data_IF_053211427725
#
_entry.id   IF_053211427725
#
_cell.length_a   1.000
_cell.length_b   1.000
_cell.length_c   1.000
_cell.angle_alpha   90.00
_cell.angle_beta   90.00
_cell.angle_gamma   90.00
#
_symmetry.space_group_name_H-M   'P 1'
#
loop_
_entity.id
_entity.type
_entity.pdbx_description
1 polymer ?
#
# COMPACT_ATOMS: atom_id res chain seq x y z
N UNK A 1 -91.42 -19.23 -1.09
CA UNK A 1 -90.95 -20.45 -0.54
C UNK A 1 -89.28 -19.94 -1.49
N UNK A 2 -88.16 -20.14 -0.22
CA UNK A 2 -87.01 -19.13 0.36
C UNK A 2 -85.95 -18.92 -0.83
N UNK A 3 -85.57 -17.67 -0.56
CA UNK A 3 -84.06 -17.58 -1.51
C UNK A 3 -83.45 -17.16 -0.05
N UNK A 4 -81.98 -17.55 -0.24
CA UNK A 4 -80.79 -16.41 0.32
C UNK A 4 -80.65 -17.28 2.11
N UNK A 5 -80.23 -17.74 2.48
CA UNK A 5 -78.77 -18.39 2.87
C UNK A 5 -77.36 -17.70 1.69
N UNK A 6 -77.07 -17.14 1.66
CA UNK A 6 -74.94 -17.06 1.79
C UNK A 6 -74.96 -15.95 2.04
N UNK A 7 -74.28 -15.06 2.86
CA UNK A 7 -73.19 -14.32 3.34
C UNK A 7 -72.78 -13.78 4.37
N UNK A 8 -71.62 -14.57 4.10
CA UNK A 8 -70.80 -15.19 4.74
C UNK A 8 -69.24 -15.51 4.35
N UNK A 9 -69.09 -15.85 3.04
CA UNK A 9 -67.99 -15.93 2.53
C UNK A 9 -67.86 -15.19 1.64
N UNK A 10 -67.24 -13.85 1.72
CA UNK A 10 -67.13 -12.86 0.62
C UNK A 10 -65.73 -12.03 1.41
N UNK A 11 -65.41 -11.85 2.83
CA UNK A 11 -65.34 -10.93 3.39
C UNK A 11 -63.62 -11.63 3.98
N UNK A 12 -63.04 -12.87 3.00
CA UNK A 12 -61.78 -13.22 3.81
C UNK A 12 -60.86 -13.72 2.53
N UNK A 13 -61.03 -12.95 1.37
CA UNK A 13 -60.49 -13.22 -0.12
C UNK A 13 -59.90 -11.81 -0.33
N UNK A 14 -60.03 -10.78 0.40
CA UNK A 14 -59.39 -9.74 -0.16
C UNK A 14 -58.31 -9.03 0.75
N UNK A 15 -58.24 -9.94 1.61
CA UNK A 15 -57.18 -9.41 2.82
C UNK A 15 -56.28 -10.22 2.69
N UNK A 16 -55.86 -11.41 1.79
CA UNK A 16 -54.95 -12.87 1.53
C UNK A 16 -53.62 -12.11 0.26
N UNK A 17 -54.25 -10.74 -0.44
CA UNK A 17 -53.26 -10.24 -1.56
C UNK A 17 -52.22 -9.68 -1.24
N UNK A 18 -51.96 -8.93 -0.24
CA UNK A 18 -50.46 -8.15 -0.29
C UNK A 18 -50.21 -8.56 1.07
N UNK A 19 -49.71 -9.98 0.70
CA UNK A 19 -48.62 -10.48 1.39
C UNK A 19 -47.13 -10.08 0.48
N UNK A 20 -46.72 -8.95 0.86
CA UNK A 20 -44.79 -8.66 1.00
C UNK A 20 -44.72 -9.43 -0.15
N UNK A 21 -44.90 -8.38 -0.84
CA UNK A 21 -43.78 -8.34 -1.93
C UNK A 21 -42.51 -7.18 -1.58
N UNK A 22 -42.14 -7.44 -0.12
CA UNK A 22 -40.91 -7.34 0.12
C UNK A 22 -40.01 -8.16 -0.94
N UNK A 23 -39.78 -7.80 -2.32
CA UNK A 23 -38.60 -7.73 -2.85
C UNK A 23 -37.46 -7.81 -2.01
N UNK A 24 -36.54 -8.75 -1.44
CA UNK A 24 -35.08 -8.83 -0.98
C UNK A 24 -34.30 -8.84 -2.00
N UNK A 25 -34.83 -7.08 -2.49
CA UNK A 25 -33.50 -6.77 -3.32
C UNK A 25 -32.22 -6.52 -2.34
N UNK A 26 -31.20 -7.98 -2.37
CA UNK A 26 -29.62 -8.24 -1.72
C UNK A 26 -29.53 -6.70 -2.21
N UNK A 27 -28.80 -5.87 -1.37
CA UNK A 27 -28.46 -4.72 -1.45
C UNK A 27 -27.15 -5.07 -2.14
N UNK A 28 -26.88 -4.77 -3.43
CA UNK A 28 -25.51 -5.25 -4.33
C UNK A 28 -24.26 -4.56 -2.82
N UNK A 29 -23.08 -5.28 -2.81
CA UNK A 29 -21.97 -5.19 -2.04
C UNK A 29 -21.47 -4.32 -2.46
N UNK A 30 -21.01 -3.03 -1.87
CA UNK A 30 -19.86 -2.02 -2.24
C UNK A 30 -18.67 -3.00 -2.97
N UNK A 31 -17.86 -2.25 -3.37
CA UNK A 31 -16.67 -2.86 -3.78
C UNK A 31 -16.02 -3.17 -2.90
N UNK A 32 -15.99 -2.14 -1.80
CA UNK A 32 -14.86 -2.65 -0.12
C UNK A 32 -15.75 -3.64 0.43
N UNK A 33 -16.71 -3.53 0.76
CA UNK A 33 -17.67 -4.90 1.23
C UNK A 33 -17.49 -6.21 1.10
N UNK A 34 -17.42 -6.33 -0.56
CA UNK A 34 -17.19 -7.52 -1.09
C UNK A 34 -15.78 -8.17 -0.74
N UNK A 35 -14.54 -7.30 -1.00
CA UNK A 35 -12.84 -7.51 -1.37
C UNK A 35 -13.24 -7.57 0.51
N UNK A 36 -13.50 -6.86 1.32
CA UNK A 36 -13.44 -6.91 2.78
C UNK A 36 -13.62 -8.74 3.46
N UNK A 37 -14.21 -9.55 2.53
CA UNK A 37 -14.64 -11.19 2.73
C UNK A 37 -13.19 -11.72 2.68
N UNK A 38 -12.28 -10.80 2.05
CA UNK A 38 -10.47 -11.65 1.83
C UNK A 38 -9.76 -10.85 2.75
N UNK A 39 -9.86 -10.03 3.39
CA UNK A 39 -9.19 -9.48 4.50
C UNK A 39 -8.17 -10.97 5.52
N UNK A 40 -7.80 -10.68 5.56
CA UNK A 40 -7.01 -11.84 6.18
C UNK A 40 -6.65 -10.95 7.73
N UNK A 41 -6.87 -12.01 8.84
CA UNK A 41 -6.69 -11.29 10.31
C UNK A 41 -5.23 -11.17 10.84
N UNK A 42 -5.12 -10.67 11.04
CA UNK A 42 -3.39 -10.25 11.74
C UNK A 42 -3.39 -11.61 13.06
N UNK A 43 -2.47 -12.50 12.79
CA UNK A 43 -1.61 -13.12 13.98
C UNK A 43 -1.54 -12.19 15.17
N UNK A 44 -1.58 -12.88 16.53
CA UNK A 44 -1.02 -11.85 17.72
C UNK A 44 0.60 -12.14 17.64
N UNK A 45 0.12 -10.45 18.18
CA UNK A 45 1.82 -10.04 18.21
C UNK A 45 2.98 -11.08 18.73
N UNK A 46 4.07 -11.38 18.66
CA UNK A 46 4.89 -12.57 18.90
C UNK A 46 6.41 -11.29 19.22
N UNK A 47 7.09 -11.63 20.32
CA UNK A 47 8.54 -11.36 20.31
C UNK A 47 9.27 -10.79 19.18
N UNK A 48 10.04 -9.71 18.72
CA UNK A 48 10.89 -9.42 17.63
C UNK A 48 9.55 -8.83 16.18
N UNK A 49 8.19 -8.79 16.52
CA UNK A 49 7.66 -8.38 15.46
C UNK A 49 7.15 -6.53 15.68
N UNK A 50 6.74 -6.25 14.66
CA UNK A 50 6.58 -4.64 14.85
C UNK A 50 5.21 -4.34 16.19
N UNK A 51 4.40 -5.29 16.07
CA UNK A 51 3.51 -4.67 17.06
C UNK A 51 3.36 -5.44 18.13
N UNK A 52 4.41 -6.44 18.87
CA UNK A 52 4.65 -6.72 20.03
C UNK A 52 6.07 -5.56 20.40
N UNK A 53 6.47 -4.38 20.04
CA UNK A 53 7.58 -3.54 20.20
C UNK A 53 6.78 -2.10 20.43
N UNK A 54 5.56 -1.95 19.75
CA UNK A 54 4.79 -0.50 19.34
C UNK A 54 3.49 -0.90 19.73
N UNK A 55 3.33 0.32 20.63
CA UNK A 55 1.57 0.08 20.47
C UNK A 55 1.15 1.20 19.95
N UNK A 56 0.70 0.92 18.94
CA UNK A 56 -0.15 2.08 17.95
C UNK A 56 -1.61 2.09 18.04
N UNK A 57 -1.62 3.18 18.00
CA UNK A 57 -3.44 3.51 17.97
C UNK A 57 -3.90 2.75 16.72
N UNK A 58 -5.19 2.15 16.49
CA UNK A 58 -5.78 1.68 15.25
C UNK A 58 -6.57 3.11 14.62
N UNK A 59 -6.21 3.17 13.08
CA UNK A 59 -6.89 4.68 12.63
C UNK A 59 -8.47 3.96 11.85
N UNK A 60 -9.25 4.64 12.40
CA UNK A 60 -10.29 4.41 12.11
C UNK A 60 -10.67 4.98 10.42
N UNK A 61 -11.36 4.69 9.85
CA UNK A 61 -11.82 5.83 8.54
C UNK A 61 -12.18 7.25 8.76
N UNK A 62 -12.76 7.56 9.89
CA UNK A 62 -13.53 8.65 10.33
C UNK A 62 -11.85 9.55 10.99
N UNK A 63 -11.10 8.72 11.60
CA UNK A 63 -10.26 9.34 12.34
C UNK A 63 -8.82 10.06 10.60
N UNK A 64 -8.74 9.07 9.45
CA UNK A 64 -7.85 9.29 8.38
C UNK A 64 -8.93 10.12 7.75
N UNK A 65 -10.49 10.51 7.60
CA UNK A 65 -10.78 11.69 7.27
C UNK A 65 -10.48 12.75 7.55
N UNK A 66 -10.78 12.93 8.96
CA UNK A 66 -9.78 14.22 9.39
C UNK A 66 -8.47 14.57 9.70
N UNK A 67 -7.50 13.81 9.01
CA UNK A 67 -6.58 13.84 8.76
C UNK A 67 -5.87 15.12 7.90
N UNK A 68 -5.02 15.94 7.92
CA UNK A 68 -4.38 16.98 6.78
C UNK A 68 -3.41 15.79 6.22
N UNK A 69 -3.88 15.52 4.43
CA UNK A 69 -3.03 14.57 3.81
C UNK A 69 -2.89 15.52 2.35
N UNK A 70 -1.82 14.51 1.76
CA UNK A 70 -2.08 15.35 0.45
C UNK A 70 -2.62 14.51 -0.60
N UNK A 71 -2.96 15.34 -1.15
CA UNK A 71 -3.79 14.66 -2.80
C UNK A 71 -3.66 15.58 -3.83
N UNK A 72 -3.60 14.56 -4.75
CA UNK A 72 -3.13 14.88 -6.73
C UNK A 72 -4.13 16.64 -6.22
N UNK A 73 -3.38 16.86 -6.98
CA UNK A 73 -4.31 18.40 -7.61
C UNK A 73 -4.22 18.74 -9.16
N UNK A 74 -4.87 19.18 -10.04
CA UNK A 74 -4.92 19.92 -11.34
C UNK A 74 -3.22 20.10 -11.49
N UNK A 75 -2.78 19.71 -12.02
CA UNK A 75 -0.67 19.91 -12.50
C UNK A 75 -0.09 20.11 -11.27
N UNK A 76 -0.49 18.99 -10.24
CA UNK A 76 0.39 18.38 -8.96
C UNK A 76 0.28 16.88 -9.27
N UNK A 77 -0.19 15.79 -9.99
CA UNK A 77 -0.07 14.23 -9.55
C UNK A 77 0.66 13.44 -10.75
N UNK A 78 1.90 13.33 -10.19
CA UNK A 78 2.17 12.75 -10.33
C UNK A 78 3.65 12.51 -9.55
N UNK A 79 3.86 10.44 -9.64
CA UNK A 79 4.26 9.88 -8.59
C UNK A 79 6.28 10.58 -9.63
N UNK A 80 7.17 10.68 -8.85
CA UNK A 80 8.51 10.73 -9.11
C UNK A 80 9.25 9.44 -8.23
N UNK A 81 9.60 8.89 -8.73
CA UNK A 81 10.93 7.88 -8.30
C UNK A 81 12.48 8.21 -8.54
N UNK A 82 13.03 8.75 -7.00
CA UNK A 82 14.57 9.53 -7.09
C UNK A 82 15.22 8.46 -6.77
N UNK A 83 16.21 7.70 -8.14
CA UNK A 83 17.27 7.00 -7.58
C UNK A 83 18.42 7.72 -6.92
N UNK A 84 18.63 7.31 -5.81
CA UNK A 84 20.16 8.05 -5.37
C UNK A 84 21.40 6.54 -5.07
N UNK A 85 22.24 6.99 -5.84
CA UNK A 85 23.29 6.59 -5.73
C UNK A 85 23.79 5.35 -7.28
N UNK A 86 24.57 4.56 -6.62
CA UNK A 86 24.55 3.81 -8.07
C UNK A 86 23.94 2.17 -7.95
N UNK A 87 23.62 2.11 -9.10
CA UNK A 87 22.79 1.30 -9.50
C UNK A 87 23.06 0.57 -10.40
N UNK A 88 23.46 -1.18 -10.51
CA UNK A 88 23.79 -1.94 -11.95
C UNK A 88 22.05 -2.21 -12.75
N UNK A 89 22.35 -3.09 -13.68
CA UNK A 89 21.78 -3.52 -14.46
C UNK A 89 20.26 -4.04 -13.55
N UNK A 90 20.67 -5.47 -12.88
CA UNK A 90 19.25 -5.54 -11.82
C UNK A 90 18.89 -4.98 -11.06
N UNK A 91 19.19 -3.93 -10.24
CA UNK A 91 19.14 -2.83 -9.36
C UNK A 91 18.02 -1.45 -10.35
N UNK A 92 18.64 -1.46 -11.27
CA UNK A 92 18.36 -0.41 -12.66
C UNK A 92 16.52 -1.09 -13.14
N UNK A 93 16.46 -2.59 -13.15
CA UNK A 93 15.28 -3.32 -13.79
C UNK A 93 14.53 -3.08 -12.39
N UNK A 94 14.90 -3.59 -11.58
CA UNK A 94 13.82 -3.21 -10.29
C UNK A 94 13.31 -2.26 -9.91
N UNK A 95 14.08 -1.07 -10.19
CA UNK A 95 13.37 0.53 -9.79
C UNK A 95 12.56 0.44 -11.56
N UNK A 96 13.02 0.27 -12.46
CA UNK A 96 11.39 0.61 -13.48
C UNK A 96 10.89 -0.75 -13.61
N UNK A 97 10.61 -1.94 -13.18
CA UNK A 97 9.20 -2.75 -12.49
C UNK A 97 8.63 -2.28 -11.29
N UNK A 98 9.13 -1.58 -10.63
CA UNK A 98 8.86 -0.61 -9.38
C UNK A 98 7.87 0.43 -10.04
N UNK A 99 8.61 1.54 -10.89
CA UNK A 99 7.39 2.45 -11.92
C UNK A 99 6.47 1.99 -12.03
N UNK A 100 6.62 0.77 -13.06
CA UNK A 100 5.51 -0.15 -12.99
C UNK A 100 4.43 -0.55 -12.23
N UNK A 101 5.03 -1.10 -11.13
CA UNK A 101 3.55 -1.18 -10.35
C UNK A 101 2.93 -0.38 -9.38
N UNK A 102 3.96 0.92 -9.01
CA UNK A 102 3.62 1.89 -8.49
C UNK A 102 2.40 2.79 -9.23
N UNK A 103 2.68 3.09 -10.58
CA UNK A 103 1.61 3.55 -11.68
C UNK A 103 0.45 3.12 -11.62
N UNK A 104 0.50 1.32 -11.65
CA UNK A 104 -0.90 0.68 -11.27
C UNK A 104 -1.05 0.57 -10.03
N UNK A 105 -0.63 1.00 -9.23
CA UNK A 105 -1.00 0.71 -7.61
C UNK A 105 -1.86 1.82 -7.23
N UNK A 106 -1.33 2.94 -7.52
CA UNK A 106 -1.92 4.44 -7.37
C UNK A 106 -2.65 4.85 -8.10
N UNK A 107 -2.72 4.19 -9.54
CA UNK A 107 -3.28 4.80 -10.66
C UNK A 107 -3.22 6.39 -10.94
N UNK A 108 -1.78 6.82 -10.67
CA UNK A 108 -1.42 8.07 -11.09
C UNK A 108 -0.02 7.88 -11.98
N UNK A 109 0.11 8.79 -12.75
CA UNK A 109 1.47 8.46 -13.56
C UNK A 109 2.85 8.70 -13.16
N UNK A 110 4.14 7.50 -12.87
CA UNK A 110 4.70 7.27 -12.27
C UNK A 110 6.43 7.50 -13.24
N UNK A 111 6.72 8.53 -12.92
CA UNK A 111 8.30 8.87 -13.76
C UNK A 111 9.69 8.52 -12.73
N UNK A 112 10.35 7.79 -13.52
CA UNK A 112 11.81 8.19 -12.68
C UNK A 112 12.64 9.04 -13.37
N UNK A 113 13.12 10.01 -12.07
CA UNK A 113 14.12 10.78 -12.62
C UNK A 113 15.64 10.25 -12.51
N UNK A 114 16.32 11.24 -13.34
CA UNK A 114 17.91 10.97 -13.22
C UNK A 114 18.72 10.41 -12.23
N UNK A 115 19.49 9.80 -11.98
CA UNK A 115 20.09 8.86 -10.44
C UNK A 115 20.48 10.36 -9.99
N UNK A 116 20.55 10.26 -8.76
CA UNK A 116 21.88 11.55 -8.33
C UNK A 116 22.82 10.59 -7.42
N UNK A 117 24.49 10.98 -7.76
CA UNK A 117 25.52 9.89 -7.39
C UNK A 117 25.18 9.78 -6.12
N UNK A 118 26.03 9.21 -5.32
CA UNK A 118 26.04 8.94 -4.17
C UNK A 118 27.11 10.10 -3.30
N UNK A 119 27.86 11.14 -3.70
CA UNK A 119 28.13 12.10 -3.59
C UNK A 119 27.20 12.99 -2.47
N UNK A 120 25.72 13.12 -2.75
CA UNK A 120 25.05 14.24 -2.15
C UNK A 120 25.12 13.78 -0.60
N UNK A 121 25.56 12.54 -0.10
CA UNK A 121 25.57 12.04 1.19
C UNK A 121 26.82 12.50 1.73
N UNK A 122 27.09 13.40 2.15
CA UNK A 122 28.26 13.84 3.09
C UNK A 122 28.53 13.07 4.11
N UNK A 123 29.77 13.27 4.66
CA UNK A 123 30.46 12.25 5.74
C UNK A 123 29.86 12.41 7.32
N UNK A 124 28.97 13.64 7.47
CA UNK A 124 28.21 13.85 8.64
C UNK A 124 26.83 12.73 8.92
N UNK A 125 26.67 12.56 7.86
CA UNK A 125 25.40 11.70 7.97
C UNK A 125 25.45 10.51 7.68
N UNK A 126 26.47 9.70 7.27
CA UNK A 126 27.10 8.75 7.34
C UNK A 126 27.76 8.02 8.71
N UNK A 127 27.25 6.04 8.96
CA UNK A 127 27.35 5.97 10.12
C UNK A 127 28.21 4.65 9.26
N UNK A 128 28.84 3.72 9.95
CA UNK A 128 29.21 2.27 10.02
C UNK A 128 27.99 1.13 10.92
N UNK A 129 27.48 0.52 10.13
CA UNK A 129 26.59 -0.38 10.83
C UNK A 129 27.56 -1.29 11.99
N UNK A 130 26.39 -1.63 12.71
CA UNK A 130 27.21 -3.28 13.46
C UNK A 130 27.84 -4.49 12.36
N UNK A 131 27.21 -4.38 11.01
CA UNK A 131 27.34 -5.93 10.42
C UNK A 131 28.49 -5.24 9.69
N UNK A 132 29.38 -3.43 9.81
CA UNK A 132 30.08 -3.43 8.91
C UNK A 132 30.26 -2.60 7.33
N UNK A 133 29.13 -2.31 7.54
CA UNK A 133 28.31 -1.24 6.24
C UNK A 133 28.36 -0.22 6.72
N UNK A 134 28.18 0.63 5.25
CA UNK A 134 28.06 2.16 5.68
C UNK A 134 26.34 2.34 5.36
N UNK A 135 25.75 3.16 5.99
CA UNK A 135 24.40 3.64 6.22
C UNK A 135 24.05 4.68 6.34
N UNK A 136 23.47 5.43 5.75
CA UNK A 136 22.88 7.26 5.82
C UNK A 136 21.89 7.33 6.63
N UNK A 137 21.83 8.44 7.31
CA UNK A 137 20.86 9.20 8.02
C UNK A 137 19.31 9.43 7.30
N UNK A 138 18.19 8.43 7.47
CA UNK A 138 16.98 8.52 6.45
C UNK A 138 16.62 10.42 6.62
N UNK A 139 16.36 10.63 7.47
CA UNK A 139 15.67 12.21 7.80
C UNK A 139 16.90 13.12 7.05
N UNK A 140 18.32 12.97 6.72
CA UNK A 140 19.15 13.60 5.76
C UNK A 140 18.18 13.58 4.53
N UNK A 141 18.57 12.48 4.03
CA UNK A 141 17.57 12.27 2.66
C UNK A 141 16.35 13.16 2.59
N UNK A 142 15.32 12.58 3.40
CA UNK A 142 14.45 13.81 3.27
C UNK A 142 14.28 15.11 2.88
N UNK A 143 14.75 16.04 4.27
CA UNK A 143 14.63 16.88 4.54
C UNK A 143 15.96 17.71 3.70
N UNK A 144 16.88 17.57 3.39
CA UNK A 144 17.86 17.75 2.88
C UNK A 144 18.14 17.86 1.12
N UNK A 145 17.53 16.57 0.59
CA UNK A 145 17.53 16.19 -0.67
C UNK A 145 16.27 16.07 -1.21
N UNK A 146 15.84 15.48 -1.01
CA UNK A 146 14.18 15.19 -1.73
C UNK A 146 12.96 16.25 -1.75
N UNK A 147 13.12 16.88 -0.16
CA UNK A 147 12.31 18.17 0.00
C UNK A 147 12.68 19.39 -1.00
N UNK A 148 13.77 19.72 -1.34
CA UNK A 148 14.42 20.58 -1.86
C UNK A 148 13.94 20.33 -3.43
N UNK A 149 14.39 19.24 -4.08
CA UNK A 149 14.17 18.61 -5.34
C UNK A 149 13.10 18.17 -5.65
N UNK A 150 11.40 18.05 -5.16
CA UNK A 150 10.43 17.81 -5.29
C UNK A 150 9.94 18.51 -6.73
N UNK A 151 9.45 17.81 -7.69
CA UNK A 151 9.07 18.66 -8.88
C UNK A 151 8.51 19.14 -8.86
N UNK A 152 7.74 20.21 -9.63
CA UNK A 152 6.43 21.06 -8.85
C UNK A 152 4.99 20.42 -9.50
N UNK A 153 5.06 19.64 -10.27
CA UNK A 153 3.70 18.55 -10.92
C UNK A 153 3.97 17.50 -9.36
N UNK A 154 5.04 17.20 -9.31
CA UNK A 154 4.72 16.39 -8.32
C UNK A 154 4.09 16.05 -6.96
N UNK A 155 2.87 15.22 -6.99
CA UNK A 155 2.15 15.10 -6.04
C UNK A 155 2.89 14.62 -4.76
N UNK A 156 3.63 13.32 -5.27
CA UNK A 156 5.24 12.37 -4.14
C UNK A 156 6.88 12.50 -5.10
N UNK A 157 7.95 12.33 -4.26
CA UNK A 157 8.76 12.46 -4.31
C UNK A 157 9.40 11.29 -3.83
N UNK A 158 9.37 9.80 -4.28
CA UNK A 158 9.72 8.95 -3.44
C UNK A 158 11.43 8.80 -4.03
N UNK A 159 12.23 8.85 -3.05
CA UNK A 159 13.83 8.32 -3.16
C UNK A 159 13.96 6.71 -3.32
N UNK A 160 14.72 5.97 -4.09
CA UNK A 160 15.41 4.84 -3.80
C UNK A 160 16.88 4.72 -3.85
N UNK A 161 17.58 4.31 -2.77
CA UNK A 161 18.79 4.50 -2.71
C UNK A 161 19.19 2.66 -2.52
N UNK A 162 20.42 2.43 -3.26
CA UNK A 162 21.04 0.94 -2.56
C UNK A 162 21.96 1.35 -1.80
N UNK A 163 21.83 2.63 -0.83
CA UNK A 163 22.60 2.70 0.72
C UNK A 163 21.49 2.12 1.71
N UNK A 164 22.38 1.69 2.65
CA UNK A 164 21.27 1.09 4.09
C UNK A 164 21.15 2.54 4.43
N UNK A 165 19.95 2.28 5.41
CA UNK A 165 19.16 3.59 6.46
C UNK A 165 18.84 3.43 7.40
N UNK A 166 19.63 4.36 8.32
CA UNK A 166 18.72 4.54 9.93
C UNK A 166 18.03 5.53 9.74
N UNK A 167 17.15 5.48 11.07
CA UNK A 167 16.97 7.41 11.41
C UNK A 167 16.98 7.99 12.69
N UNK A 168 17.93 7.21 13.61
CA UNK A 168 18.48 7.75 14.29
C UNK A 168 19.75 6.67 15.17
N UNK A 169 20.41 7.61 16.08
CA UNK A 169 21.45 6.74 16.70
C UNK A 169 21.04 5.44 17.16
N UNK A 170 20.07 5.19 17.98
CA UNK A 170 19.84 3.94 18.80
C UNK A 170 19.22 3.38 18.23
N UNK A 171 18.53 3.43 17.08
CA UNK A 171 17.69 2.29 16.25
C UNK A 171 18.91 1.62 15.12
N UNK A 172 19.00 0.23 14.59
CA UNK A 172 19.53 -0.57 13.82
C UNK A 172 19.64 0.04 12.31
N UNK A 173 18.47 -0.36 11.62
CA UNK A 173 18.10 0.16 10.76
C UNK A 173 16.43 0.53 10.06
N UNK A 174 16.24 1.21 8.93
CA UNK A 174 14.86 0.84 8.55
C UNK A 174 15.34 1.21 7.14
N UNK A 175 13.77 0.04 6.83
CA UNK A 175 13.41 -0.29 5.20
C UNK A 175 13.23 1.29 4.14
N UNK A 176 12.28 2.16 5.14
CA UNK A 176 11.86 3.43 4.38
C UNK A 176 11.27 4.54 5.66
N UNK A 177 11.44 5.56 5.17
CA UNK A 177 11.09 6.68 5.96
C UNK A 177 9.85 7.55 4.95
N UNK A 178 9.07 7.70 5.08
CA UNK A 178 8.11 8.86 4.16
C UNK A 178 7.66 10.09 5.32
N UNK A 179 7.61 11.44 4.73
CA UNK A 179 6.90 12.58 5.47
C UNK A 179 5.53 12.68 4.74
N UNK A 180 4.92 12.47 6.20
CA UNK A 180 3.00 12.59 6.35
C UNK A 180 3.00 13.83 5.65
N UNK A 181 3.92 15.03 5.30
CA UNK A 181 3.62 16.31 5.17
C UNK A 181 3.82 16.88 3.85
N UNK A 182 5.21 16.55 3.64
CA UNK A 182 5.83 17.14 2.30
C UNK A 182 5.75 16.20 1.22
N UNK A 183 5.53 14.75 1.19
CA UNK A 183 5.24 14.23 -0.02
C UNK A 183 6.32 13.29 -0.79
N UNK A 184 7.11 13.43 0.81
CA UNK A 184 8.41 12.88 0.29
C UNK A 184 8.70 11.46 1.07
N UNK A 185 9.49 10.82 0.54
CA UNK A 185 10.27 9.40 1.24
C UNK A 185 10.98 8.83 0.44
N UNK A 186 11.88 7.73 1.37
CA UNK A 186 12.75 6.97 1.19
C UNK A 186 12.57 5.64 0.99
N UNK A 187 12.93 4.79 0.80
CA UNK A 187 13.20 3.37 0.35
C UNK A 187 14.61 2.96 0.30
N UNK A 188 15.47 1.83 0.89
CA UNK A 188 16.86 1.34 0.37
C UNK A 188 16.30 -0.04 0.49
N UNK A 189 17.03 -0.42 -1.29
CA UNK A 189 17.30 -1.48 -1.38
C UNK A 189 18.15 -2.47 -1.10
N UNK A 190 19.37 -1.44 0.12
CA UNK A 190 19.85 -2.67 0.59
C UNK A 190 19.97 -3.59 1.65
N UNK A 191 19.08 -3.73 1.97
CA UNK A 191 18.90 -5.31 3.05
C UNK A 191 17.48 -5.94 2.04
N UNK A 192 17.33 -5.48 1.09
CA UNK A 192 16.51 -6.52 0.30
C UNK A 192 17.08 -7.72 -0.39
N UNK A 193 18.50 -7.34 -0.61
CA UNK A 193 19.21 -8.36 -1.26
C UNK A 193 20.72 -8.54 -0.63
N UNK A 194 20.66 -7.99 0.64
CA UNK A 194 21.88 -7.68 1.37
C UNK A 194 22.87 -8.00 1.04
N UNK A 195 23.04 -6.59 0.33
CA UNK A 195 24.43 -5.64 -0.67
C UNK A 195 24.92 -6.24 -1.84
N UNK A 196 24.03 -8.03 -1.82
CA UNK A 196 24.49 -8.71 -3.42
C UNK A 196 23.26 -9.23 -4.20
N UNK A 197 22.82 -8.02 -5.12
CA UNK A 197 20.94 -8.91 -6.10
C UNK A 197 22.05 -9.28 -7.14
N UNK A 198 21.19 -10.99 -6.97
CA UNK A 198 21.57 -11.81 -8.79
C UNK A 198 20.13 -12.09 -8.91
N UNK A 199 20.13 -12.71 -10.20
CA UNK A 199 18.73 -13.77 -10.83
C UNK A 199 18.41 -14.13 -9.66
N UNK A 200 19.11 -15.07 -8.81
CA UNK A 200 18.10 -15.70 -7.88
C UNK A 200 17.45 -15.08 -6.58
N UNK A 201 18.27 -14.39 -6.45
CA UNK A 201 17.09 -13.22 -5.51
C UNK A 201 16.40 -12.07 -5.70
N UNK A 202 16.46 -12.07 -7.20
CA UNK A 202 15.78 -10.46 -7.60
C UNK A 202 14.28 -10.68 -7.84
N UNK A 203 13.81 -11.28 -7.60
CA UNK A 203 12.35 -11.55 -7.20
C UNK A 203 11.66 -11.20 -5.59
N UNK A 204 12.65 -11.90 -4.91
CA UNK A 204 12.53 -12.13 -3.94
C UNK A 204 12.86 -10.32 -2.96
N UNK A 205 13.88 -9.92 -3.81
CA UNK A 205 14.11 -8.47 -4.00
C UNK A 205 13.24 -7.39 -4.41
N UNK A 206 12.35 -7.34 -5.75
CA UNK A 206 11.65 -6.57 -6.35
C UNK A 206 10.35 -6.73 -5.32
N UNK A 207 10.12 -7.67 -5.09
CA UNK A 207 8.30 -7.71 -4.44
C UNK A 207 8.81 -7.04 -2.65
N UNK A 208 9.95 -7.06 -2.49
CA UNK A 208 10.48 -6.25 -0.86
C UNK A 208 10.09 -4.70 -1.42
N UNK A 209 10.93 -4.36 -2.95
CA UNK A 209 11.09 -3.22 -2.81
C UNK A 209 9.53 -2.67 -3.60
N UNK A 210 8.83 -3.45 -3.76
CA UNK A 210 6.80 -3.20 -4.40
C UNK A 210 6.62 -2.86 -2.95
N UNK A 211 6.58 -3.59 -2.07
CA UNK A 211 5.92 -3.49 -0.45
C UNK A 211 6.52 -2.48 0.19
N UNK A 212 7.69 -1.68 0.35
CA UNK A 212 8.07 -0.96 1.09
C UNK A 212 7.95 0.70 0.49
N UNK A 213 7.96 0.43 -1.02
CA UNK A 213 7.83 1.46 -1.54
C UNK A 213 6.15 2.09 -1.93
N UNK A 214 5.31 1.02 -1.76
CA UNK A 214 3.75 1.06 -1.49
C UNK A 214 3.43 1.61 -0.40
N UNK A 215 4.25 1.22 0.55
CA UNK A 215 3.93 1.08 2.42
C UNK A 215 4.58 2.89 2.78
N UNK A 216 5.68 3.57 2.04
CA UNK A 216 5.98 4.29 2.33
C UNK A 216 5.09 5.45 1.83
N UNK A 217 4.63 5.51 0.36
CA UNK A 217 3.54 6.36 -0.23
C UNK A 217 2.42 6.40 0.12
N UNK A 218 1.92 5.26 0.86
CA UNK A 218 0.72 5.04 1.57
C UNK A 218 0.33 6.02 3.25
N UNK A 219 2.07 6.14 3.44
CA UNK A 219 1.64 7.21 4.74
C UNK A 219 1.74 8.79 4.25
N UNK A 220 2.46 8.81 2.87
CA UNK A 220 2.14 10.15 2.51
C UNK A 220 1.12 10.76 1.74
N UNK A 221 0.00 9.71 2.04
CA UNK A 221 -1.16 10.05 1.63
C UNK A 221 -2.12 9.85 3.06
N UNK A 222 -1.27 10.04 4.03
CA UNK A 222 -1.91 9.91 5.21
C UNK A 222 -2.68 8.59 6.04
N UNK A 223 -2.34 7.70 5.19
CA UNK A 223 -2.37 5.98 6.23
C UNK A 223 -1.44 6.02 7.18
N UNK A 224 -1.95 5.63 8.20
CA UNK A 224 -1.19 5.23 9.43
C UNK A 224 -1.04 3.89 9.33
N UNK A 225 0.41 2.89 9.92
CA UNK A 225 0.24 1.30 10.21
C UNK A 225 -1.09 0.97 10.32
N UNK A 226 -1.54 -0.30 9.29
CA UNK A 226 -2.69 -1.31 9.78
C UNK A 226 -2.60 -2.05 10.69
N UNK A 227 -3.26 -1.87 11.73
CA UNK A 227 -4.05 -2.79 12.43
C UNK A 227 -4.91 -4.25 11.86
N UNK A 228 -5.79 -3.70 11.14
CA UNK A 228 -6.93 -3.88 10.78
C UNK A 228 -6.73 -5.71 9.91
N UNK A 229 -5.47 -6.34 9.31
CA UNK A 229 -5.46 -7.17 8.45
C UNK A 229 -4.12 -7.38 7.89
N UNK A 230 -3.54 -8.42 7.66
CA UNK A 230 -2.40 -8.51 6.81
C UNK A 230 -2.33 -7.53 5.39
N UNK A 231 -1.85 -6.84 5.31
CA UNK A 231 -1.65 -5.45 4.98
C UNK A 231 -0.52 -4.82 4.16
N UNK A 232 -0.21 -4.52 3.28
CA UNK A 232 0.81 -3.57 2.81
C UNK A 232 1.34 -2.71 3.84
N UNK A 233 0.41 -1.86 4.08
CA UNK A 233 0.57 -0.76 5.42
C UNK A 233 0.72 -1.66 6.55
N UNK A 234 1.16 -2.70 7.16
CA UNK A 234 1.25 -3.26 8.30
C UNK A 234 2.66 -2.82 8.56
N UNK A 235 3.05 -2.39 10.07
CA UNK A 235 4.46 -1.97 9.94
C UNK A 235 5.36 -3.45 10.56
N UNK A 236 6.63 -3.11 10.02
CA UNK A 236 8.10 -4.01 10.07
C UNK A 236 9.06 -3.58 10.36
N UNK A 237 9.72 -4.42 11.66
CA UNK A 237 10.82 -4.71 11.75
C UNK A 237 11.70 -5.39 11.34
N UNK A 238 11.41 -6.52 10.79
CA UNK A 238 12.18 -7.62 9.48
C UNK A 238 12.34 -7.60 8.32
N UNK A 239 12.92 -8.52 7.49
CA UNK A 239 12.62 -8.88 6.42
C UNK A 239 11.77 -10.04 6.39
N UNK A 240 11.52 -11.18 7.66
CA UNK A 240 10.97 -12.37 7.26
C UNK A 240 9.32 -11.74 7.90
N UNK A 241 8.89 -10.70 8.73
CA UNK A 241 7.82 -10.15 8.72
C UNK A 241 7.34 -9.16 7.20
N UNK A 242 8.20 -8.88 6.67
CA UNK A 242 8.09 -7.67 5.15
C UNK A 242 7.44 -9.23 4.09
N UNK A 243 8.10 -10.32 4.77
CA UNK A 243 8.03 -11.30 3.48
C UNK A 243 6.26 -12.10 3.70
N UNK A 244 6.07 -12.38 5.47
CA UNK A 244 4.84 -12.95 5.77
C UNK A 244 3.51 -11.55 5.21
N UNK A 245 3.60 -10.51 5.03
CA UNK A 245 2.93 -9.37 4.76
C UNK A 245 2.63 -9.20 3.05
N UNK A 246 1.32 -9.26 3.27
CA UNK A 246 1.03 -8.90 1.51
C UNK A 246 1.37 -7.74 1.10
N UNK A 247 1.72 -7.59 -0.47
CA UNK A 247 1.54 -6.27 -1.05
C UNK A 247 0.20 -5.76 -0.97
N UNK A 248 -1.06 -6.06 -0.88
CA UNK A 248 -2.61 -5.90 -1.05
C UNK A 248 -2.39 -5.23 0.25
N UNK A 249 -2.95 -3.91 -0.09
CA UNK A 249 -4.02 -3.11 0.91
C UNK A 249 -5.42 -4.09 1.29
N UNK A 250 -5.22 -3.86 2.45
CA UNK A 250 -6.66 -4.39 3.14
C UNK A 250 -7.70 -3.55 2.90
N UNK A 251 -9.31 -4.00 2.89
CA UNK A 251 -10.41 -3.29 2.36
C UNK A 251 -10.32 -2.04 3.23
N UNK A 252 -10.01 -1.95 4.18
CA UNK A 252 -10.30 -0.32 4.91
C UNK A 252 -8.82 0.56 4.53
N UNK A 253 -7.91 -0.03 4.17
CA UNK A 253 -6.62 0.99 3.45
C UNK A 253 -7.11 1.11 1.96
N UNK A 254 -7.39 0.31 1.20
CA UNK A 254 -8.20 0.89 -0.30
C UNK A 254 -9.24 1.69 0.11
N UNK A 255 -10.08 1.69 1.22
CA UNK A 255 -11.08 2.67 1.17
C UNK A 255 -10.64 4.01 1.80
N UNK A 256 -9.86 3.95 3.19
CA UNK A 256 -8.84 5.68 2.60
C UNK A 256 -8.21 5.46 1.89
N UNK A 257 -7.40 4.93 1.30
CA UNK A 257 -6.62 5.35 -0.24
C UNK A 257 -7.88 6.03 -0.99
N UNK A 258 -8.48 5.32 -1.80
CA UNK A 258 -9.57 5.69 -2.48
C UNK A 258 -10.33 7.22 -2.48
N UNK A 259 -10.32 7.54 -0.81
CA UNK A 259 -11.23 8.51 -0.63
C UNK A 259 -9.71 9.79 -0.69
N UNK A 260 -8.84 9.60 -0.95
CA UNK A 260 -7.57 10.68 -1.06
C UNK A 260 -7.56 11.00 -2.24
N UNK A 261 -7.13 9.66 -2.80
CA UNK A 261 -6.68 9.45 -4.78
C UNK A 261 -7.82 8.76 -5.11
N UNK A 262 -8.55 9.47 -6.02
CA UNK A 262 -9.53 8.33 -6.43
C UNK A 262 -8.97 7.61 -8.25
N UNK A 263 -9.61 6.13 -7.46
CA UNK A 263 -8.93 5.52 -8.62
C UNK A 263 -10.04 4.30 -9.24
N UNK A 264 -9.88 3.66 -10.26
CA UNK A 264 -10.54 3.07 -10.39
C UNK A 264 -10.47 1.74 -10.06
N UNK A 265 -11.37 1.01 -9.20
CA UNK A 265 -11.10 0.06 -8.03
C UNK A 265 -10.69 -1.54 -8.69
N UNK A 266 -11.41 -1.60 -9.96
CA UNK A 266 -11.66 -3.00 -10.91
C UNK A 266 -10.33 -3.01 -11.52
N UNK A 267 -10.41 -1.57 -12.79
CA UNK A 267 -9.36 -2.07 -13.28
C UNK A 267 -7.89 -2.00 -12.54
N UNK A 268 -7.91 -1.23 -11.35
CA UNK A 268 -6.65 -1.74 -10.43
C UNK A 268 -6.44 -2.99 -10.06
N UNK A 269 -7.77 -3.22 -9.80
CA UNK A 269 -7.18 -5.06 -9.41
C UNK A 269 -6.87 -5.66 -10.63
N UNK A 270 -7.23 -5.73 -11.83
CA UNK A 270 -7.12 -6.19 -13.39
C UNK A 270 -5.81 -6.52 -13.14
N UNK A 271 -4.80 -4.93 -13.22
CA UNK A 271 -4.01 -4.40 -13.71
C UNK A 271 -2.97 -5.33 -12.87
N UNK A 272 -3.49 -5.31 -11.62
CA UNK A 272 -2.26 -5.44 -10.90
C UNK A 272 -2.52 -7.47 -11.04
N UNK A 273 -3.69 -8.14 -10.81
CA UNK A 273 -3.51 -9.08 -11.41
C UNK A 273 -2.36 -9.69 -12.02
N UNK A 274 -2.54 -9.14 -13.37
CA UNK A 274 -1.88 -9.60 -14.48
C UNK A 274 -0.56 -9.09 -14.45
N UNK A 275 -0.15 -8.07 -13.90
CA UNK A 275 1.19 -7.51 -13.35
C UNK A 275 2.44 -8.57 -12.43
N UNK A 276 1.17 -9.12 -11.23
CA UNK A 276 1.91 -10.34 -10.68
C UNK A 276 2.22 -11.38 -11.21
N UNK A 277 0.85 -11.70 -12.57
CA UNK A 277 1.14 -12.94 -13.06
C UNK A 277 2.37 -12.85 -14.20
N UNK A 278 2.86 -11.72 -14.86
CA UNK A 278 4.00 -11.21 -15.27
C UNK A 278 5.11 -11.89 -14.50
N UNK A 279 5.40 -11.47 -13.25
CA UNK A 279 6.44 -11.76 -12.76
C UNK A 279 6.68 -12.79 -11.55
N UNK A 280 5.22 -13.74 -11.82
CA UNK A 280 5.70 -15.10 -11.25
C UNK A 280 4.86 -15.02 -9.49
N UNK A 281 4.38 -13.97 -9.20
CA UNK A 281 4.48 -13.23 -7.64
C UNK A 281 3.03 -14.24 -7.05
N UNK A 282 3.37 -15.35 -7.01
CA UNK A 282 2.30 -16.25 -6.78
C UNK A 282 1.06 -16.04 -5.43
N UNK A 283 1.60 -15.77 -4.60
CA UNK A 283 1.20 -15.15 -3.16
C UNK A 283 0.34 -13.73 -3.41
N UNK A 284 0.96 -12.89 -4.54
CA UNK A 284 0.35 -11.56 -4.39
C UNK A 284 -0.67 -11.98 -5.61
N UNK A 285 -0.45 -12.89 -6.57
CA UNK A 285 -1.84 -12.93 -7.65
C UNK A 285 -2.98 -13.84 -7.41
N UNK A 286 -2.24 -14.54 -6.28
CA UNK A 286 -3.53 -15.44 -5.32
C UNK A 286 -4.65 -14.52 -4.70
N UNK A 287 -3.96 -13.18 -4.00
CA UNK A 287 -4.55 -12.44 -3.03
C UNK A 287 -5.52 -11.56 -4.45
N UNK A 288 -4.74 -11.10 -5.43
CA UNK A 288 -5.61 -10.14 -6.28
C UNK A 288 -6.48 -10.99 -7.20
N UNK A 289 -6.20 -12.36 -7.36
CA UNK A 289 -7.24 -13.68 -8.01
C UNK A 289 -8.66 -13.41 -7.03
N UNK A 290 -8.40 -13.52 -5.30
CA UNK A 290 -9.61 -13.85 -4.80
C UNK A 290 -10.16 -12.80 -4.69
N UNK A 291 -9.87 -11.40 -4.75
CA UNK A 291 -10.42 -10.31 -4.82
C UNK A 291 -10.93 -10.08 -6.23
N UNK A 292 -10.69 -10.44 -7.19
CA UNK A 292 -11.84 -10.06 -8.53
C UNK A 292 -12.62 -11.26 -8.75
N UNK A 293 -12.42 -12.13 -8.18
CA UNK A 293 -13.90 -13.16 -7.78
C UNK A 293 -14.90 -12.48 -7.12
N UNK A 294 -14.89 -11.95 -6.51
CA UNK A 294 -15.93 -11.00 -5.41
C UNK A 294 -16.57 -10.19 -6.32
N UNK A 295 -15.64 -9.51 -6.73
CA UNK A 295 -16.18 -8.16 -7.94
C UNK A 295 -16.48 -8.10 -9.21
N UNK A 296 -16.51 -9.21 -9.96
CA UNK A 296 -17.03 -9.76 -11.18
C UNK A 296 -18.63 -9.65 -11.24
#
# INVERSE_FOLDING_TARGET
MSREKYNFIFIFFLSAAFLFLFSCRKKEKTYVEAIALNDVKLSHPKPGSWRYSHDEKFQQFEDFQKTRKITPEPGKNIIYLQPIGTFNELQTKEIELTKEYLAIYFQLETKVLPALPSTVFPEAVKRNSKEGHEQILAGYVLDSILIKRKPKDAVILMGITEKDLFPQSDWNYIFGLASYENGVGVTSMYRFYNGHLTISNFNESLNRLLKISSHEIGHMFGISHCLNANCVMNGTNSLTETDYHVARACSLCQMKLNSSIKYDNKKRLLELKNYFEKLHFNSELSRATQDLNLVQ
#
